data_IF_335455031474
#
_entry.id   IF_335455031474
#
_cell.length_a   1.000
_cell.length_b   1.000
_cell.length_c   1.000
_cell.angle_alpha   90.00
_cell.angle_beta   90.00
_cell.angle_gamma   90.00
#
_symmetry.space_group_name_H-M   'P 1'
#
loop_
_entity.id
_entity.type
_entity.pdbx_description
1 polymer ?
#
# COMPACT_ATOMS: atom_id res chain seq x y z
N UNK A 1 16.99 -7.13 -8.95
CA UNK A 1 16.42 -5.82 -8.87
C UNK A 1 15.91 -5.54 -7.16
N UNK A 2 16.43 -4.32 -6.77
CA UNK A 2 16.06 -3.97 -5.59
C UNK A 2 14.30 -3.57 -6.06
N UNK A 3 13.58 -3.58 -4.96
CA UNK A 3 12.29 -3.50 -5.09
C UNK A 3 12.04 -1.87 -4.34
N UNK A 4 11.14 -1.04 -5.09
CA UNK A 4 11.25 0.39 -4.11
C UNK A 4 9.58 -0.03 -3.14
N UNK A 5 10.56 0.66 -2.24
CA UNK A 5 9.61 0.41 -0.43
C UNK A 5 8.32 1.50 -0.36
N UNK A 6 7.40 0.65 -0.40
CA UNK A 6 6.20 2.11 -0.30
C UNK A 6 5.60 1.89 1.12
N UNK A 7 5.26 2.72 1.78
CA UNK A 7 4.05 3.35 2.77
C UNK A 7 2.97 3.61 2.75
N UNK A 8 2.07 3.33 3.28
CA UNK A 8 0.20 3.45 2.64
C UNK A 8 -0.13 4.27 4.10
N UNK A 9 -0.58 4.86 4.27
CA UNK A 9 -1.00 5.62 5.65
C UNK A 9 -2.62 5.41 5.16
N UNK A 10 -3.79 5.12 6.12
CA UNK A 10 -4.84 4.88 5.48
C UNK A 10 -5.23 3.89 4.84
N UNK A 11 -4.42 2.66 4.52
CA UNK A 11 -4.79 1.46 4.14
C UNK A 11 -6.01 0.64 3.73
N UNK A 12 -6.71 1.05 4.72
CA UNK A 12 -8.33 0.90 4.82
C UNK A 12 -9.65 1.90 3.79
N UNK A 13 -9.05 3.06 3.37
CA UNK A 13 -9.53 3.94 2.66
C UNK A 13 -10.02 3.37 1.19
N UNK A 14 -10.44 4.24 0.76
CA UNK A 14 -10.56 4.17 -1.17
C UNK A 14 -9.53 3.86 -1.62
N UNK A 15 -8.72 5.15 -1.52
CA UNK A 15 -7.38 5.21 -2.23
C UNK A 15 -6.12 3.77 -1.54
N UNK A 16 -6.31 3.72 -0.16
CA UNK A 16 -5.43 2.43 0.35
C UNK A 16 -5.94 1.32 -0.44
N UNK A 17 -6.74 0.86 -0.64
CA UNK A 17 -7.24 -0.38 -1.10
C UNK A 17 -7.05 -0.20 -2.42
N UNK A 18 -7.13 0.81 -3.35
CA UNK A 18 -6.94 0.66 -4.53
C UNK A 18 -5.19 0.96 -5.20
N UNK A 19 -4.50 1.53 -4.30
CA UNK A 19 -3.08 1.63 -4.12
C UNK A 19 -2.79 -0.31 -4.26
N UNK A 20 -3.05 -0.86 -3.37
CA UNK A 20 -2.43 -1.93 -2.58
C UNK A 20 -3.17 -2.98 -4.13
N UNK A 21 -4.03 -2.38 -4.58
CA UNK A 21 -4.25 -3.41 -5.42
C UNK A 21 -3.26 -3.17 -6.90
N UNK A 22 -2.88 -2.10 -6.87
CA UNK A 22 -2.03 -1.40 -8.39
C UNK A 22 -0.51 -2.50 -7.97
N UNK A 23 0.05 -2.14 -6.69
CA UNK A 23 1.27 -2.73 -6.00
C UNK A 23 1.06 -4.02 -6.23
N UNK A 24 0.19 -4.34 -6.57
CA UNK A 24 0.16 -6.25 -6.44
C UNK A 24 0.92 -6.42 -7.87
N UNK A 25 0.73 -5.75 -8.66
CA UNK A 25 0.96 -5.82 -10.00
C UNK A 25 2.44 -4.86 -10.51
N UNK A 26 2.71 -4.80 -9.64
CA UNK A 26 4.41 -4.08 -10.17
C UNK A 26 5.62 -4.48 -9.49
N UNK A 27 6.03 -5.69 -10.51
CA UNK A 27 7.34 -6.38 -9.98
C UNK A 27 8.16 -5.59 -9.08
N UNK A 28 8.33 -3.88 -9.65
CA UNK A 28 9.22 -3.12 -9.12
C UNK A 28 8.82 -2.41 -7.77
N UNK A 29 7.92 -2.75 -7.46
CA UNK A 29 7.08 -2.29 -6.26
C UNK A 29 7.16 -3.35 -5.14
N UNK A 30 7.20 -2.86 -3.46
CA UNK A 30 6.97 -3.69 -2.48
C UNK A 30 6.25 -2.98 -1.44
N UNK A 31 5.29 -3.37 -0.71
CA UNK A 31 4.40 -2.85 0.71
C UNK A 31 5.87 -2.95 1.61
N UNK A 32 6.28 -1.71 2.08
CA UNK A 32 7.23 -1.85 3.42
C UNK A 32 6.47 -1.49 4.65
N UNK A 33 5.35 -0.79 4.87
CA UNK A 33 4.48 -0.28 6.05
C UNK A 33 3.16 0.04 5.55
N UNK A 34 2.20 -0.41 6.53
CA UNK A 34 0.73 0.23 6.32
C UNK A 34 0.14 0.63 7.76
N UNK A 35 -0.38 2.10 7.75
CA UNK A 35 -1.37 2.33 8.96
C UNK A 35 -2.98 2.39 8.16
N UNK A 36 -3.44 1.67 9.21
CA UNK A 36 -5.10 1.69 8.88
C UNK A 36 -5.77 2.39 10.34
N UNK A 37 -6.75 2.67 10.58
CA UNK A 37 -7.09 3.91 11.32
C UNK A 37 -8.89 2.99 11.96
N UNK A 38 -9.55 2.36 12.55
CA UNK A 38 -10.88 2.37 13.10
C UNK A 38 -11.25 4.05 13.22
N UNK A 39 -11.62 4.82 12.39
CA UNK A 39 -12.65 5.62 12.82
C UNK A 39 -13.84 4.70 13.42
N UNK A 40 -14.22 4.61 14.58
CA UNK A 40 -15.95 4.59 15.34
C UNK A 40 -16.58 5.54 15.21
#
# INVERSE_FOLDING_TARGET
MVKKGLTILGSTGSIGQQTLAVVGYQAELSIYALTANTAV
#
